data_IF_463242415590
#
_entry.id   IF_463242415590
#
_cell.length_a   1.000
_cell.length_b   1.000
_cell.length_c   1.000
_cell.angle_alpha   90.00
_cell.angle_beta   90.00
_cell.angle_gamma   90.00
#
_symmetry.space_group_name_H-M   'P 1'
#
loop_
_entity.id
_entity.type
_entity.pdbx_description
1 polymer ?
#
# COMPACT_ATOMS: atom_id res chain seq x y z
N UNK A 1 -4.33 25.90 -26.71
CA UNK A 1 -4.64 26.47 -25.51
C UNK A 1 -6.07 26.29 -24.89
N UNK A 2 -6.83 26.53 -25.46
CA UNK A 2 -8.51 26.58 -24.51
C UNK A 2 -8.91 25.36 -24.02
N UNK A 3 -8.35 23.66 -24.48
CA UNK A 3 -8.73 22.71 -23.72
C UNK A 3 -8.10 22.04 -22.79
N UNK A 4 -6.95 22.98 -22.09
CA UNK A 4 -5.70 22.84 -21.61
C UNK A 4 -6.21 23.12 -20.19
N UNK A 5 -6.83 24.54 -19.93
CA UNK A 5 -7.46 25.11 -18.94
C UNK A 5 -8.47 24.19 -18.19
N UNK A 6 -9.26 23.89 -18.81
CA UNK A 6 -10.40 23.02 -17.91
C UNK A 6 -9.96 21.70 -17.45
N UNK A 7 -9.18 21.13 -18.62
CA UNK A 7 -8.40 19.88 -17.87
C UNK A 7 -7.32 20.03 -16.41
N UNK A 8 -6.95 21.04 -16.36
CA UNK A 8 -5.84 21.52 -15.51
C UNK A 8 -6.77 21.90 -14.26
N UNK A 9 -8.12 22.23 -14.29
CA UNK A 9 -8.95 22.79 -13.52
C UNK A 9 -9.84 21.25 -12.64
N UNK A 10 -9.94 20.97 -13.53
CA UNK A 10 -10.64 19.23 -13.47
C UNK A 10 -9.50 18.51 -12.74
N UNK A 11 -7.93 18.39 -12.92
CA UNK A 11 -6.79 17.69 -12.38
C UNK A 11 -7.18 18.22 -10.81
N UNK A 12 -7.09 19.52 -10.60
CA UNK A 12 -6.89 20.14 -8.95
C UNK A 12 -8.03 20.21 -8.78
N UNK A 13 -9.31 19.99 -9.51
CA UNK A 13 -10.60 19.52 -8.47
C UNK A 13 -10.41 18.23 -8.06
N UNK A 14 -9.93 17.56 -8.65
CA UNK A 14 -9.23 15.89 -8.59
C UNK A 14 -8.80 15.88 -7.24
N UNK A 15 -7.75 16.59 -6.89
CA UNK A 15 -6.53 16.37 -5.72
C UNK A 15 -7.00 17.01 -4.84
N UNK A 16 -7.74 18.22 -4.98
CA UNK A 16 -8.15 18.33 -3.33
C UNK A 16 -9.49 17.96 -3.34
N UNK A 17 -10.20 17.45 -4.06
CA UNK A 17 -11.14 16.37 -3.33
C UNK A 17 -10.98 14.80 -2.96
N UNK A 18 -9.61 14.77 -3.60
CA UNK A 18 -9.40 13.69 -3.03
C UNK A 18 -8.52 13.40 -1.80
N UNK A 19 -7.60 15.21 -1.53
CA UNK A 19 -7.20 15.21 -0.42
C UNK A 19 -8.02 15.60 1.10
N UNK A 20 -9.43 16.10 0.56
CA UNK A 20 -10.07 16.27 1.26
C UNK A 20 -10.89 15.12 1.82
N UNK A 21 -11.13 14.01 0.92
CA UNK A 21 -11.73 12.96 1.09
C UNK A 21 -10.88 12.08 2.30
N UNK A 22 -9.20 12.01 1.93
CA UNK A 22 -8.56 11.28 2.70
C UNK A 22 -8.48 11.87 3.60
N UNK A 23 -8.33 12.97 4.20
CA UNK A 23 -8.64 14.04 5.38
C UNK A 23 -9.85 14.10 6.64
N UNK A 24 -11.02 13.51 5.49
CA UNK A 24 -12.44 13.70 6.10
C UNK A 24 -11.96 11.77 7.15
N UNK A 25 -12.11 11.23 6.00
CA UNK A 25 -11.89 9.64 6.20
C UNK A 25 -10.78 9.82 7.65
N UNK A 26 -9.77 10.32 7.89
CA UNK A 26 -8.69 10.26 9.23
C UNK A 26 -9.48 10.62 10.04
N UNK A 27 -9.99 11.72 10.05
CA UNK A 27 -10.95 12.48 11.80
C UNK A 27 -12.23 11.21 11.80
N UNK A 28 -12.94 10.48 11.37
CA UNK A 28 -13.72 9.06 11.35
C UNK A 28 -13.38 7.72 11.40
N UNK A 29 -11.67 7.73 11.50
CA UNK A 29 -11.31 6.68 11.60
C UNK A 29 -11.27 6.17 13.52
N UNK A 30 -12.24 5.28 13.62
CA UNK A 30 -11.96 4.64 14.79
C UNK A 30 -11.14 3.93 15.27
N UNK A 31 -10.71 3.42 16.19
CA UNK A 31 -9.79 2.57 16.91
C UNK A 31 -10.33 1.90 16.06
N UNK A 32 -9.66 0.63 15.25
CA UNK A 32 -10.51 -0.87 14.94
C UNK A 32 -9.75 -1.46 15.26
N UNK A 33 -10.28 -2.41 16.10
CA UNK A 33 -9.44 -3.60 16.59
C UNK A 33 -9.40 -4.97 15.21
N UNK A 34 -10.35 -4.89 14.63
CA UNK A 34 -10.33 -5.40 13.37
C UNK A 34 -9.87 -4.46 12.00
N UNK A 35 -8.99 -5.18 11.28
CA UNK A 35 -8.43 -5.02 9.90
C UNK A 35 -8.60 -5.65 9.14
N UNK A 36 -9.47 -5.10 7.58
CA UNK A 36 -9.51 -5.82 6.33
C UNK A 36 -9.21 -4.78 5.54
N UNK A 37 -8.71 -5.26 4.58
CA UNK A 37 -8.61 -4.51 3.10
C UNK A 37 -9.79 -3.64 2.59
N UNK A 38 -9.94 -2.33 2.48
CA UNK A 38 -10.86 -1.60 2.94
C UNK A 38 -10.97 -0.84 1.67
N UNK A 39 -11.60 -0.34 1.24
CA UNK A 39 -11.49 0.72 -0.28
C UNK A 39 -10.63 1.97 -0.28
N UNK A 40 -11.12 2.96 1.21
CA UNK A 40 -10.41 3.52 1.75
C UNK A 40 -8.78 2.95 1.86
N UNK A 41 -8.34 2.51 2.13
CA UNK A 41 -7.41 2.08 2.40
C UNK A 41 -6.26 1.71 1.13
N UNK A 42 -7.40 1.12 0.20
CA UNK A 42 -6.80 1.09 -1.00
C UNK A 42 -6.85 2.09 -1.84
N UNK A 43 -7.31 2.88 -1.88
CA UNK A 43 -7.13 4.19 -2.26
C UNK A 43 -5.91 4.90 -1.95
N UNK A 44 -6.22 5.29 -0.23
CA UNK A 44 -4.62 5.76 0.00
C UNK A 44 -3.76 5.16 -0.29
N UNK A 45 -3.27 4.04 -0.46
CA UNK A 45 -2.04 3.35 -1.13
C UNK A 45 -2.38 3.96 -2.76
N UNK A 46 -3.25 4.09 -3.74
CA UNK A 46 -2.97 4.03 -5.09
C UNK A 46 -3.08 5.84 -5.40
N UNK A 47 -3.45 6.72 -4.12
CA UNK A 47 -3.45 7.83 -4.52
C UNK A 47 -2.22 8.34 -5.65
N UNK A 48 -1.20 8.30 -5.09
CA UNK A 48 -0.08 9.27 -5.49
C UNK A 48 0.15 8.14 -6.93
N UNK A 49 0.16 7.39 -7.38
CA UNK A 49 0.37 6.06 -8.37
C UNK A 49 -0.95 6.94 -9.16
N UNK A 50 -2.10 6.95 -9.27
CA UNK A 50 -2.85 7.33 -10.19
C UNK A 50 -3.13 8.76 -10.23
N UNK A 51 -2.82 9.51 -9.11
CA UNK A 51 -2.24 11.08 -9.76
C UNK A 51 -1.17 11.31 -10.61
N UNK A 52 -0.07 10.65 -10.49
CA UNK A 52 1.17 10.88 -11.22
C UNK A 52 0.74 10.76 -12.49
N UNK A 53 -0.33 9.03 -12.43
CA UNK A 53 -0.66 8.84 -14.10
C UNK A 53 -1.29 9.95 -14.33
N UNK A 54 -2.14 10.39 -14.06
CA UNK A 54 -3.09 11.34 -14.33
C UNK A 54 -3.03 12.64 -14.53
N UNK A 55 -2.23 13.45 -13.68
CA UNK A 55 -1.13 14.57 -14.08
C UNK A 55 0.08 13.89 -15.85
N UNK A 56 0.37 13.03 -15.99
CA UNK A 56 1.04 12.92 -16.85
C UNK A 56 0.18 12.49 -17.91
N UNK A 57 -0.86 11.94 -18.01
CA UNK A 57 -1.97 12.18 -19.10
C UNK A 57 -2.13 13.49 -19.74
N UNK A 58 -2.20 14.57 -18.46
CA UNK A 58 -3.12 15.58 -18.67
C UNK A 58 -1.87 16.32 -19.64
N UNK A 59 -0.45 16.22 -19.02
CA UNK A 59 1.03 16.84 -19.78
C UNK A 59 0.87 16.63 -20.83
N UNK A 60 1.06 15.30 -21.50
CA UNK A 60 1.25 14.41 -22.24
C UNK A 60 0.23 14.80 -23.15
N UNK A 61 -0.96 15.14 -22.89
CA UNK A 61 -2.38 14.80 -24.14
C UNK A 61 -1.97 15.95 -25.28
N UNK A 62 -1.73 17.25 -24.85
CA UNK A 62 -1.67 18.02 -25.81
C UNK A 62 -0.39 17.89 -26.93
N UNK A 63 0.65 17.40 -26.48
CA UNK A 63 1.68 16.86 -27.55
C UNK A 63 1.47 15.93 -28.12
N UNK A 64 0.81 14.59 -28.01
CA UNK A 64 -0.02 13.63 -28.29
C UNK A 64 -0.54 13.47 -29.87
N UNK A 65 -1.12 14.95 -29.54
CA UNK A 65 -2.53 15.80 -30.44
C UNK A 65 -1.58 16.00 -31.37
N UNK A 66 -0.38 16.98 -31.15
CA UNK A 66 0.34 17.61 -32.10
C UNK A 66 1.01 17.21 -33.51
N UNK A 67 0.56 18.23 -34.74
CA UNK A 67 0.86 18.05 -35.75
C UNK A 67 2.54 17.39 -35.75
N UNK A 68 3.18 18.29 -34.47
CA UNK A 68 4.82 17.84 -35.01
C UNK A 68 5.31 16.49 -34.26
N UNK A 69 5.81 16.09 -35.57
CA UNK A 69 6.45 14.75 -34.35
C UNK A 69 7.45 14.63 -33.73
N UNK A 70 8.94 15.75 -33.26
CA UNK A 70 9.41 16.08 -32.06
C UNK A 70 8.23 16.06 -31.01
N UNK A 71 7.14 16.76 -30.90
CA UNK A 71 6.77 17.12 -29.87
C UNK A 71 5.55 15.50 -29.44
N UNK A 72 5.22 14.56 -30.52
CA UNK A 72 4.69 13.50 -30.28
C UNK A 72 5.77 12.39 -29.49
N UNK A 73 6.59 12.48 -29.72
CA UNK A 73 7.67 11.75 -29.41
C UNK A 73 8.11 12.36 -27.99
N UNK A 74 8.71 13.33 -27.52
CA UNK A 74 8.52 13.81 -26.04
C UNK A 74 7.05 13.58 -25.35
N UNK A 75 6.05 13.71 -25.33
CA UNK A 75 4.50 13.26 -25.32
C UNK A 75 4.20 11.61 -25.15
N UNK A 76 5.10 11.02 -25.46
CA UNK A 76 5.30 9.37 -25.47
C UNK A 76 6.24 9.38 -24.86
N UNK A 77 7.28 9.68 -24.66
CA UNK A 77 8.17 9.68 -24.06
C UNK A 77 8.02 9.86 -22.11
N UNK A 78 7.24 11.16 -21.86
CA UNK A 78 6.83 11.19 -20.68
C UNK A 78 5.76 10.56 -19.83
N UNK A 79 4.98 10.35 -20.89
CA UNK A 79 4.16 9.44 -20.57
C UNK A 79 4.61 7.89 -20.02
N UNK A 80 5.61 7.25 -21.36
CA UNK A 80 6.48 6.13 -20.44
C UNK A 80 6.94 6.31 -19.34
N UNK A 81 8.01 7.33 -19.50
CA UNK A 81 8.73 7.59 -17.73
C UNK A 81 7.32 7.65 -16.37
N UNK A 82 6.36 8.34 -16.59
CA UNK A 82 5.25 8.36 -16.10
C UNK A 82 4.85 7.15 -15.08
N UNK A 83 4.50 5.99 -16.24
CA UNK A 83 3.66 4.76 -16.15
C UNK A 83 4.87 3.74 -15.65
N UNK A 84 6.31 3.33 -16.43
CA UNK A 84 7.26 2.81 -15.57
C UNK A 84 7.29 3.38 -14.17
N UNK A 85 7.29 4.57 -13.71
CA UNK A 85 7.43 5.01 -12.30
C UNK A 85 6.34 4.58 -11.15
N UNK A 86 5.09 4.98 -12.03
CA UNK A 86 3.96 4.03 -11.42
C UNK A 86 3.84 2.45 -11.35
N UNK A 87 4.09 2.11 -12.44
CA UNK A 87 4.22 0.74 -12.59
C UNK A 87 4.21 -0.19 -11.24
N UNK A 88 5.36 -0.18 -10.53
CA UNK A 88 5.88 -1.13 -9.69
C UNK A 88 5.10 -1.13 -8.11
N UNK A 89 4.29 0.12 -7.89
CA UNK A 89 3.24 0.44 -7.06
C UNK A 89 1.99 -0.01 -7.42
N UNK A 90 1.38 0.19 -8.57
CA UNK A 90 0.31 -0.59 -9.37
C UNK A 90 0.41 -2.14 -9.33
N UNK A 91 1.77 -2.67 -9.47
CA UNK A 91 2.29 -4.21 -9.13
C UNK A 91 2.24 -5.07 -7.94
N UNK A 92 2.68 -3.69 -6.88
CA UNK A 92 2.83 -4.06 -5.48
C UNK A 92 1.30 -3.82 -5.37
N UNK A 93 0.63 -3.04 -5.28
CA UNK A 93 -0.91 -3.13 -5.03
C UNK A 93 -1.80 -4.29 -5.06
N UNK A 94 -1.81 -5.38 -6.93
CA UNK A 94 -2.67 -5.69 -7.43
C UNK A 94 -2.04 -6.98 -6.11
N UNK A 95 -0.72 -7.18 -6.28
CA UNK A 95 -0.13 -8.55 -5.71
C UNK A 95 -0.55 -8.84 -4.09
N UNK A 96 -0.45 -7.52 -3.42
CA UNK A 96 -0.88 -7.19 -1.85
C UNK A 96 -2.06 -7.69 -1.80
N UNK A 97 -3.02 -7.17 -2.85
CA UNK A 97 -4.40 -7.29 -2.93
C UNK A 97 -4.66 -8.97 -3.19
N UNK A 98 -4.21 -9.52 -3.83
CA UNK A 98 -4.24 -11.21 -4.04
C UNK A 98 -4.40 -11.81 -2.82
N UNK A 99 -2.98 -11.66 -2.26
CA UNK A 99 -2.79 -12.03 -0.85
C UNK A 99 -3.50 -11.57 0.43
N UNK A 100 -3.93 -10.46 0.63
CA UNK A 100 -5.01 -10.20 1.78
C UNK A 100 -6.38 -9.89 1.46
N UNK A 101 -7.19 -10.18 0.20
CA UNK A 101 -8.88 -9.93 -0.01
C UNK A 101 -9.32 -10.64 1.01
N UNK A 102 -8.98 -11.92 1.04
CA UNK A 102 -9.41 -12.83 2.12
C UNK A 102 -9.52 -12.86 3.60
N UNK A 103 -8.16 -12.09 4.16
CA UNK A 103 -7.49 -12.08 4.58
C UNK A 103 -8.08 -10.66 6.01
N UNK A 104 -8.73 -11.33 7.66
CA UNK A 104 -8.99 -10.37 8.54
C UNK A 104 -8.10 -10.49 9.66
N UNK A 105 -7.68 -9.36 9.91
CA UNK A 105 -6.37 -9.21 11.49
C UNK A 105 -7.20 -8.93 12.50
N UNK A 106 -7.67 -9.82 13.52
CA UNK A 106 -7.37 -8.75 14.68
C UNK A 106 -6.48 -8.52 15.27
N UNK A 107 -6.55 -7.03 16.18
CA UNK A 107 -5.04 -6.55 16.52
C UNK A 107 -5.69 -5.33 17.82
N UNK A 108 -5.68 -6.12 19.09
CA UNK A 108 -6.09 -5.31 20.09
C UNK A 108 -5.26 -5.69 21.16
N UNK A 109 -3.81 -4.27 21.22
CA UNK A 109 -2.68 -4.42 22.60
C UNK A 109 -3.50 -4.47 23.62
N UNK A 110 -4.22 -3.93 23.33
CA UNK A 110 -4.90 -3.78 25.51
C UNK A 110 -5.12 -4.79 25.90
N UNK A 111 -5.74 -5.67 25.28
CA UNK A 111 -6.36 -7.26 25.58
C UNK A 111 -5.66 -8.13 25.26
N UNK A 112 -4.01 -8.09 24.76
CA UNK A 112 -3.71 -9.29 24.30
C UNK A 112 -3.57 -9.60 22.97
N UNK A 113 -4.67 -9.37 21.99
CA UNK A 113 -5.28 -10.31 21.15
C UNK A 113 -4.31 -9.87 20.30
N UNK A 114 -4.01 -10.84 19.04
CA UNK A 114 -3.72 -10.99 17.92
C UNK A 114 -4.66 -12.16 17.25
N UNK A 115 -5.05 -12.25 16.27
CA UNK A 115 -6.16 -12.98 15.41
C UNK A 115 -5.76 -13.15 13.98
N UNK A 116 -5.41 -13.75 13.07
CA UNK A 116 -4.92 -13.72 11.88
C UNK A 116 -6.38 -15.01 11.05
N UNK A 117 -6.92 -14.32 10.94
CA UNK A 117 -8.27 -15.36 10.01
C UNK A 117 -7.86 -15.15 8.55
N UNK A 118 -7.36 -16.39 7.79
CA UNK A 118 -7.13 -16.32 6.58
C UNK A 118 -8.49 -17.54 6.64
N UNK A 119 -9.52 -16.91 5.57
CA UNK A 119 -10.57 -17.98 4.56
C UNK A 119 -11.50 -19.03 5.45
N UNK A 120 -10.30 -19.92 6.01
CA UNK A 120 -10.46 -20.62 6.54
C UNK A 120 -9.66 -20.96 8.30
N UNK A 121 -9.64 -20.47 9.01
CA UNK A 121 -9.55 -20.24 10.36
C UNK A 121 -7.77 -20.74 11.21
N UNK A 122 -7.35 -19.32 10.75
CA UNK A 122 -6.02 -19.35 11.93
C UNK A 122 -5.82 -18.41 12.91
N UNK A 123 -6.81 -18.66 14.06
CA UNK A 123 -6.64 -17.88 15.00
C UNK A 123 -5.78 -18.04 15.67
N UNK A 124 -4.15 -17.12 15.59
CA UNK A 124 -2.95 -17.50 16.27
C UNK A 124 -2.88 -16.21 17.49
N UNK A 125 -2.84 -16.57 18.40
CA UNK A 125 -3.06 -15.73 19.69
C UNK A 125 -1.44 -15.85 20.58
N UNK A 126 -0.06 -15.28 19.82
CA UNK A 126 1.30 -15.26 20.53
C UNK A 126 1.27 -14.94 22.43
N UNK A 127 -0.17 -14.48 22.51
CA UNK A 127 -0.35 -14.40 23.95
C UNK A 127 -0.05 -15.67 25.15
N UNK A 128 -0.78 -16.33 24.05
CA UNK A 128 -1.57 -17.68 24.57
C UNK A 128 -0.42 -19.16 24.39
N UNK A 129 0.16 -18.76 23.03
CA UNK A 129 0.71 -20.33 22.37
C UNK A 129 2.48 -19.72 22.66
N UNK A 130 2.95 -18.41 22.73
CA UNK A 130 4.31 -18.41 22.05
C UNK A 130 4.28 -18.43 20.80
N UNK A 131 5.60 -17.65 19.72
CA UNK A 131 5.59 -18.20 18.53
C UNK A 131 5.90 -19.55 17.95
N UNK A 132 5.11 -20.20 17.59
CA UNK A 132 5.22 -21.05 16.60
C UNK A 132 5.92 -21.72 15.69
N UNK A 133 6.42 -20.38 14.95
CA UNK A 133 7.40 -20.42 13.81
C UNK A 133 8.16 -20.87 14.00
N UNK A 134 8.55 -21.55 12.64
CA UNK A 134 9.95 -22.38 12.29
C UNK A 134 11.09 -21.23 12.15
N UNK A 135 10.63 -20.02 12.59
CA UNK A 135 12.00 -18.89 12.09
C UNK A 135 11.46 -17.48 12.36
N UNK A 136 12.40 -16.41 12.76
CA UNK A 136 12.27 -15.24 12.50
C UNK A 136 11.01 -14.70 11.86
N UNK A 137 10.26 -13.96 11.87
CA UNK A 137 9.09 -13.09 11.33
C UNK A 137 9.88 -11.66 10.73
N UNK A 138 10.01 -11.95 9.39
CA UNK A 138 10.44 -10.63 8.31
C UNK A 138 10.06 -9.85 7.93
N UNK A 139 10.19 -8.42 8.64
CA UNK A 139 9.22 -6.96 8.46
C UNK A 139 9.83 -6.44 7.07
N UNK A 140 9.70 -6.57 5.97
CA UNK A 140 10.16 -6.08 4.74
C UNK A 140 9.94 -4.37 4.89
N UNK A 141 10.45 -3.53 4.68
CA UNK A 141 9.81 -2.04 4.09
C UNK A 141 11.15 -1.98 2.71
N UNK A 142 10.37 -0.71 2.45
CA UNK A 142 11.03 -0.14 0.95
C UNK A 142 12.29 0.77 1.93
N UNK A 143 13.44 0.89 1.33
CA UNK A 143 14.48 1.51 1.48
C UNK A 143 14.62 3.10 1.12
N UNK A 144 13.95 3.32 -0.06
CA UNK A 144 13.89 4.60 -0.23
C UNK A 144 12.72 5.48 -0.36
N UNK A 145 13.22 6.48 0.23
CA UNK A 145 12.07 7.73 0.63
C UNK A 145 10.57 8.29 -0.27
N UNK A 146 11.54 8.48 -1.18
CA UNK A 146 10.93 9.18 -2.63
C UNK A 146 9.80 8.55 -3.48
N UNK A 147 9.63 6.80 -3.22
CA UNK A 147 8.85 6.56 -4.05
C UNK A 147 7.85 6.01 -4.34
N UNK A 148 7.01 6.23 -4.78
CA UNK A 148 5.37 5.71 -4.45
C UNK A 148 5.00 4.19 -4.03
N UNK A 149 6.11 3.51 -3.85
CA UNK A 149 5.53 2.18 -3.07
C UNK A 149 6.19 2.09 -2.04
N UNK A 150 6.78 3.64 -1.29
CA UNK A 150 7.36 3.50 0.22
C UNK A 150 6.84 3.10 0.90
N UNK A 151 4.79 3.23 0.87
CA UNK A 151 4.12 2.85 1.84
C UNK A 151 3.66 1.30 1.71
N UNK A 152 4.14 0.77 0.54
CA UNK A 152 4.25 -0.70 0.48
C UNK A 152 5.43 -1.73 1.17
N UNK A 153 4.63 -2.32 2.42
CA UNK A 153 5.39 -2.68 3.79
C UNK A 153 4.26 -4.27 3.69
N UNK A 154 5.70 -5.65 3.98
CA UNK A 154 4.93 -6.29 4.81
C UNK A 154 5.89 -7.29 5.81
N UNK A 155 4.54 -7.90 6.29
CA UNK A 155 5.13 -8.61 7.74
C UNK A 155 4.77 -10.38 6.93
N UNK A 156 6.10 -11.06 7.05
CA UNK A 156 6.30 -12.49 6.78
C UNK A 156 5.83 -13.12 8.02
N UNK A 157 4.93 -13.74 8.20
CA UNK A 157 5.32 -14.75 9.50
C UNK A 157 5.13 -16.07 9.08
N UNK A 158 5.96 -16.97 9.18
CA UNK A 158 6.70 -18.30 8.89
C UNK A 158 5.61 -18.84 9.86
N UNK A 159 4.67 -19.68 9.51
CA UNK A 159 3.93 -21.18 10.37
C UNK A 159 4.53 -22.19 9.56
N UNK A 160 3.90 -23.37 10.23
CA UNK A 160 4.47 -24.78 10.38
C UNK A 160 3.54 -25.39 8.98
N UNK A 161 1.80 -24.31 9.30
CA UNK A 161 1.00 -25.22 7.73
C UNK A 161 1.43 -23.97 6.65
N UNK A 162 2.47 -23.01 6.88
CA UNK A 162 2.60 -22.21 5.12
C UNK A 162 2.63 -20.59 6.04
N UNK A 163 3.58 -19.79 4.82
CA UNK A 163 3.47 -18.34 5.38
C UNK A 163 2.95 -17.48 5.41
N UNK A 164 2.28 -16.70 6.72
CA UNK A 164 1.24 -15.93 6.26
C UNK A 164 2.08 -14.60 6.19
N UNK A 165 1.45 -13.82 5.29
CA UNK A 165 1.62 -12.39 4.86
C UNK A 165 0.91 -11.52 5.37
N UNK A 166 1.24 -10.44 6.10
CA UNK A 166 0.11 -9.30 6.24
C UNK A 166 0.83 -8.06 5.57
N UNK A 167 -0.06 -7.62 4.63
CA UNK A 167 0.65 -5.93 3.56
C UNK A 167 0.16 -5.08 4.92
N UNK A 168 0.66 -4.13 3.64
CA UNK A 168 -0.21 -2.72 4.60
C UNK A 168 -1.99 -2.52 3.65
N UNK A 169 -2.06 -3.04 3.18
CA UNK A 169 -3.37 -3.38 2.79
C UNK A 169 -4.54 -3.51 4.01
N UNK A 170 -3.71 -4.51 5.14
CA UNK A 170 -4.73 -4.78 6.69
C UNK A 170 -4.23 -3.72 7.25
N UNK A 171 -3.04 -3.49 7.51
CA UNK A 171 -2.50 -2.58 8.51
C UNK A 171 -2.02 -1.19 8.05
N UNK A 172 -1.99 0.54 8.14
CA UNK A 172 -1.40 1.83 7.75
C UNK A 172 0.35 1.82 8.25
N UNK A 173 0.41 1.31 9.37
CA UNK A 173 1.21 0.96 10.02
C UNK A 173 1.48 -0.23 10.85
N UNK A 174 2.96 -0.73 10.67
CA UNK A 174 3.41 -2.35 11.01
C UNK A 174 4.04 -2.16 12.63
N UNK A 175 4.61 -0.88 13.01
CA UNK A 175 5.13 -0.65 14.25
C UNK A 175 4.37 -1.15 15.26
N UNK A 176 3.04 -0.82 15.95
CA UNK A 176 2.47 -1.39 16.42
C UNK A 176 2.48 -2.87 17.00
N UNK A 177 2.21 -3.38 15.33
CA UNK A 177 2.13 -4.81 15.60
C UNK A 177 3.88 -5.50 15.90
N UNK A 178 4.56 -4.52 15.29
CA UNK A 178 6.24 -5.21 15.13
C UNK A 178 6.74 -4.98 17.02
N UNK A 179 6.44 -4.34 17.06
CA UNK A 179 5.85 -3.70 19.04
C UNK A 179 6.10 -4.63 19.58
N UNK A 180 4.55 -4.89 19.24
CA UNK A 180 3.58 -6.20 20.66
C UNK A 180 4.04 -7.37 20.12
N UNK A 181 4.45 -7.96 18.79
CA UNK A 181 5.65 -9.30 18.63
C UNK A 181 6.55 -9.11 19.56
N UNK A 182 7.57 -8.32 19.46
CA UNK A 182 8.74 -7.64 19.93
C UNK A 182 8.75 -8.34 21.61
N UNK A 183 7.70 -7.42 22.40
CA UNK A 183 7.30 -7.66 23.55
C UNK A 183 6.83 -9.63 23.95
N UNK A 184 6.41 -10.28 23.49
CA UNK A 184 6.00 -11.50 23.34
C UNK A 184 7.60 -12.32 23.16
N UNK A 185 8.74 -11.76 22.39
CA UNK A 185 10.28 -12.32 22.88
C UNK A 185 10.20 -12.95 21.81
N UNK A 186 9.15 -12.25 20.75
CA UNK A 186 9.19 -12.70 18.99
C UNK A 186 10.80 -12.27 17.85
N UNK A 187 11.13 -13.08 17.47
CA UNK A 187 12.32 -12.10 16.73
C UNK A 187 11.83 -11.92 15.57
N UNK A 188 12.02 -10.23 15.51
CA UNK A 188 11.61 -9.86 14.13
C UNK A 188 12.38 -9.21 13.60
N UNK A 189 12.89 -9.95 12.14
CA UNK A 189 14.01 -9.14 11.78
C UNK A 189 14.02 -7.90 10.28
N UNK A 190 13.95 -6.84 10.42
CA UNK A 190 13.80 -5.46 9.45
C UNK A 190 14.64 -6.10 8.39
N UNK A 191 13.87 -6.15 6.95
CA UNK A 191 14.56 -5.70 5.80
C UNK A 191 14.63 -4.98 5.16
N UNK A 192 14.88 -3.92 4.67
CA UNK A 192 15.19 -3.07 3.63
C UNK A 192 15.72 -3.02 2.81
N UNK A 193 14.48 -3.28 1.77
CA UNK A 193 14.90 -3.79 0.11
C UNK A 193 14.24 -2.73 -0.69
N UNK A 194 14.82 -2.33 -2.02
CA UNK A 194 14.39 -1.64 -2.59
C UNK A 194 13.07 -1.89 -3.26
N UNK A 195 12.59 -2.74 -3.39
CA UNK A 195 11.23 -3.15 -3.84
C UNK A 195 10.82 -4.19 -2.67
N UNK A 196 9.69 -4.21 -2.01
CA UNK A 196 9.03 -5.40 -1.08
C UNK A 196 7.95 -6.02 -1.75
N UNK A 197 8.68 -6.80 -2.76
CA UNK A 197 8.11 -7.77 -3.38
C UNK A 197 7.53 -9.05 -2.39
N UNK A 198 6.72 -9.42 -2.90
CA UNK A 198 6.49 -10.98 -1.60
C UNK A 198 6.36 -12.10 -2.84
#
# INVERSE_FOLDING_TARGET
MRLLRPLFEAAVVLVVALGLAHWALGLFSKKTTVYRPTVARQLALLTWPVLAVGAGLVAAGPGLLAPVAAERWLAWGLLLAVLVLAAPALLLHLRYYTLNAATTLVFDPAQGRLQVALADVLAYDPARQGWPGPGPIEWSRCRWPGVFWRRYEYLRLPLPQGDIVLTALLLPDMQPLVGYLRHFGVVVVERRRGWAWV
#
